data_IF_191123136464
#
_entry.id   IF_191123136464
#
_cell.length_a   1.000
_cell.length_b   1.000
_cell.length_c   1.000
_cell.angle_alpha   90.00
_cell.angle_beta   90.00
_cell.angle_gamma   90.00
#
_symmetry.space_group_name_H-M   'P 1'
#
loop_
_entity.id
_entity.type
_entity.pdbx_description
1 polymer ?
#
# COMPACT_ATOMS: atom_id res chain seq x y z
N UNK A 1 51.28 -5.52 11.92
CA UNK A 1 50.02 -6.71 11.54
C UNK A 1 49.08 -5.51 12.51
N UNK A 2 48.29 -4.57 11.69
CA UNK A 2 47.65 -3.54 12.60
C UNK A 2 46.39 -3.58 11.65
N UNK A 3 45.05 -4.58 12.07
CA UNK A 3 43.83 -4.83 11.43
C UNK A 3 43.25 -3.41 11.63
N UNK A 4 42.58 -2.52 10.73
CA UNK A 4 42.32 -1.03 10.67
C UNK A 4 41.23 -1.71 9.51
N UNK A 5 39.65 -2.06 10.69
CA UNK A 5 39.10 -1.89 9.93
C UNK A 5 38.28 -1.18 8.73
N UNK A 6 38.20 -1.56 7.35
CA UNK A 6 37.80 -0.50 6.40
C UNK A 6 36.33 -0.78 6.70
N UNK A 7 35.42 0.53 7.19
CA UNK A 7 34.01 0.71 7.16
C UNK A 7 33.95 0.50 5.89
N UNK A 8 32.72 -0.54 6.25
CA UNK A 8 31.45 -0.91 4.90
C UNK A 8 31.34 0.53 4.24
N UNK A 9 30.73 0.19 2.90
CA UNK A 9 30.47 1.21 1.94
C UNK A 9 28.93 0.37 2.06
N UNK A 10 27.87 0.23 2.56
CA UNK A 10 26.31 -0.03 2.27
C UNK A 10 25.89 1.15 1.90
N UNK A 11 26.29 1.43 0.43
CA UNK A 11 24.78 2.31 -0.04
C UNK A 11 23.51 1.57 -0.63
N UNK A 12 22.65 2.18 -0.26
CA UNK A 12 21.32 2.02 -1.00
C UNK A 12 21.08 1.78 -2.60
N UNK A 13 22.05 2.23 -3.32
CA UNK A 13 22.57 2.64 -4.81
C UNK A 13 24.17 2.00 -5.19
N UNK A 14 25.00 0.90 -4.75
CA UNK A 14 25.83 0.50 -5.35
C UNK A 14 25.67 -0.10 -6.75
N UNK A 15 26.87 0.12 -7.52
CA UNK A 15 27.39 -0.06 -8.34
C UNK A 15 27.09 -1.62 -9.10
N UNK A 16 25.87 -1.96 -8.77
CA UNK A 16 25.36 -3.29 -8.98
C UNK A 16 26.25 -4.34 -9.69
N UNK A 17 26.66 -5.42 -9.38
CA UNK A 17 27.67 -6.42 -9.65
C UNK A 17 26.44 -7.30 -10.58
N UNK A 18 26.64 -7.45 -11.44
CA UNK A 18 25.83 -8.72 -12.32
C UNK A 18 25.57 -9.91 -11.79
N UNK A 19 24.73 -10.19 -10.65
CA UNK A 19 24.29 -11.52 -9.86
C UNK A 19 23.93 -12.11 -10.97
N UNK A 20 24.42 -12.99 -11.94
CA UNK A 20 23.45 -14.33 -12.79
C UNK A 20 23.13 -15.13 -11.66
N UNK A 21 21.67 -14.70 -12.21
CA UNK A 21 20.65 -15.51 -11.39
C UNK A 21 20.67 -17.13 -11.98
N UNK A 22 21.00 -18.32 -11.37
CA UNK A 22 21.51 -19.38 -12.15
C UNK A 22 20.27 -20.04 -12.71
N UNK A 23 20.72 -20.49 -14.22
CA UNK A 23 19.54 -20.72 -15.15
C UNK A 23 19.14 -22.21 -14.80
N UNK A 24 18.89 -22.55 -14.09
CA UNK A 24 18.12 -23.84 -13.54
C UNK A 24 17.90 -23.85 -12.01
N UNK A 25 17.17 -22.03 -11.93
CA UNK A 25 16.32 -22.08 -10.86
C UNK A 25 14.96 -22.51 -10.50
N UNK A 26 14.79 -23.63 -9.37
CA UNK A 26 14.07 -24.13 -9.40
C UNK A 26 13.28 -23.34 -7.94
N UNK A 27 12.01 -23.19 -8.24
CA UNK A 27 11.42 -22.59 -6.73
C UNK A 27 11.47 -23.05 -5.52
N UNK A 28 11.98 -22.80 -4.29
CA UNK A 28 12.21 -23.01 -3.26
C UNK A 28 10.45 -23.59 -2.20
N UNK A 29 9.61 -22.61 -2.89
CA UNK A 29 8.58 -22.58 -2.34
C UNK A 29 7.65 -24.07 -2.09
N UNK A 30 8.08 -24.85 -2.65
CA UNK A 30 7.18 -26.02 -2.74
C UNK A 30 6.97 -26.88 -1.51
N UNK A 31 5.58 -27.45 -1.58
CA UNK A 31 5.18 -27.57 -0.02
C UNK A 31 5.53 -28.79 1.08
N UNK A 32 6.77 -29.34 0.27
CA UNK A 32 7.82 -30.14 0.90
C UNK A 32 8.81 -29.52 1.40
N UNK A 33 9.02 -28.53 1.15
CA UNK A 33 10.23 -27.53 2.06
C UNK A 33 9.20 -26.42 2.64
N UNK A 34 9.25 -27.19 4.19
CA UNK A 34 8.87 -26.82 5.78
C UNK A 34 10.11 -26.16 5.83
N UNK A 35 9.68 -24.94 6.70
CA UNK A 35 11.10 -23.85 7.58
C UNK A 35 10.97 -24.90 8.81
N UNK A 36 12.48 -25.21 8.70
CA UNK A 36 13.49 -25.47 10.09
C UNK A 36 13.28 -24.57 11.45
N UNK A 37 13.42 -24.99 12.37
CA UNK A 37 13.44 -24.05 14.00
C UNK A 37 14.39 -23.16 13.47
N UNK A 38 15.91 -23.41 12.68
CA UNK A 38 17.15 -22.34 12.43
C UNK A 38 16.47 -21.64 11.25
N UNK A 39 15.69 -21.76 10.36
CA UNK A 39 14.88 -20.97 9.62
C UNK A 39 14.46 -20.19 9.80
N UNK A 40 13.22 -20.44 10.92
CA UNK A 40 12.34 -19.48 11.62
C UNK A 40 13.00 -18.18 12.93
N UNK A 41 14.67 -18.94 13.09
CA UNK A 41 15.38 -17.90 14.02
C UNK A 41 15.86 -16.98 13.23
N UNK A 42 16.50 -17.49 12.01
CA UNK A 42 17.15 -16.62 10.86
C UNK A 42 15.99 -15.47 10.45
N UNK A 43 15.14 -15.49 10.51
CA UNK A 43 14.08 -14.81 9.88
C UNK A 43 13.44 -13.85 10.63
N UNK A 44 13.50 -14.19 12.16
CA UNK A 44 13.11 -13.57 13.47
C UNK A 44 14.17 -12.52 13.61
N UNK A 45 15.71 -13.08 13.55
CA UNK A 45 16.13 -12.17 13.83
C UNK A 45 17.25 -11.43 12.90
N UNK A 46 16.78 -11.52 11.36
CA UNK A 46 17.02 -10.86 10.36
C UNK A 46 16.29 -9.10 10.11
N UNK A 47 14.66 -9.88 10.47
CA UNK A 47 13.21 -8.75 10.36
C UNK A 47 13.74 -7.88 11.47
N UNK A 48 14.38 -8.28 12.76
CA UNK A 48 14.59 -7.00 13.75
C UNK A 48 15.63 -6.66 13.74
N UNK A 49 16.82 -7.50 13.43
CA UNK A 49 18.29 -6.72 12.82
C UNK A 49 18.46 -5.31 11.92
N UNK A 50 17.80 -5.92 10.54
CA UNK A 50 17.89 -5.11 9.88
C UNK A 50 16.63 -3.92 9.64
N UNK A 51 15.68 -4.09 10.58
CA UNK A 51 14.65 -3.27 10.71
C UNK A 51 15.23 -1.41 10.47
N UNK A 52 16.53 -1.16 11.85
CA UNK A 52 16.94 0.08 11.41
C UNK A 52 18.39 0.06 10.38
N UNK A 53 18.99 -0.92 10.09
CA UNK A 53 19.75 -1.02 9.10
C UNK A 53 19.11 -0.64 7.43
N UNK A 54 17.85 -0.82 7.36
CA UNK A 54 17.23 -1.06 5.95
C UNK A 54 16.47 0.58 6.13
N UNK A 55 16.47 1.24 7.17
CA UNK A 55 16.50 2.46 7.32
C UNK A 55 14.26 2.37 7.21
N UNK A 56 13.69 1.51 7.59
CA UNK A 56 12.46 0.89 7.55
C UNK A 56 11.23 2.35 7.77
N UNK A 57 11.39 2.77 8.55
CA UNK A 57 10.98 4.30 9.22
C UNK A 57 10.68 5.36 8.12
N UNK A 58 11.98 5.49 7.60
CA UNK A 58 12.42 6.45 6.62
C UNK A 58 11.72 6.59 5.32
N UNK A 59 11.85 5.14 5.28
CA UNK A 59 11.43 4.27 3.29
C UNK A 59 9.46 4.82 3.68
N UNK A 60 9.13 4.12 5.03
CA UNK A 60 7.74 4.29 5.20
C UNK A 60 7.07 5.49 5.61
N UNK A 61 7.80 6.81 6.14
CA UNK A 61 7.40 7.96 6.15
C UNK A 61 7.30 8.29 4.38
N UNK A 62 8.04 8.24 3.45
CA UNK A 62 8.28 8.38 1.82
C UNK A 62 6.69 8.04 1.23
N UNK A 63 6.13 6.93 1.96
CA UNK A 63 5.20 6.23 1.28
C UNK A 63 4.07 6.69 2.03
N UNK A 64 4.27 7.35 2.97
CA UNK A 64 3.03 8.35 4.05
C UNK A 64 2.92 9.37 3.44
N UNK A 65 3.81 10.31 2.75
CA UNK A 65 4.32 11.26 2.01
C UNK A 65 2.62 11.50 0.33
N UNK A 66 3.55 10.05 -0.18
CA UNK A 66 2.49 9.59 -0.87
C UNK A 66 1.25 9.30 -0.95
N UNK A 67 1.00 9.20 0.17
CA UNK A 67 -0.57 8.26 0.84
C UNK A 67 -0.82 9.73 0.84
N UNK A 68 -0.61 11.00 1.74
CA UNK A 68 -1.38 12.17 2.04
C UNK A 68 -1.57 13.12 0.69
N UNK A 69 -0.63 12.62 -0.30
CA UNK A 69 -0.59 13.62 -1.41
C UNK A 69 -1.74 13.12 -2.40
N UNK A 70 -2.51 12.19 -1.91
CA UNK A 70 -3.71 11.19 -2.87
C UNK A 70 -4.65 11.60 -2.15
N UNK A 71 -4.81 11.74 -0.80
CA UNK A 71 -6.16 12.02 -0.09
C UNK A 71 -6.96 13.33 -0.31
N UNK A 72 -6.73 14.35 -0.62
CA UNK A 72 -7.15 15.77 -1.20
C UNK A 72 -8.02 15.05 -2.55
N UNK A 73 -7.21 14.76 -3.49
CA UNK A 73 -8.13 14.17 -5.04
C UNK A 73 -8.73 13.45 -5.14
N UNK A 74 -8.21 12.31 -4.44
CA UNK A 74 -9.25 11.14 -3.78
C UNK A 74 -11.22 11.80 -3.01
N UNK A 75 -11.08 12.30 -2.03
CA UNK A 75 -11.73 12.92 -1.16
C UNK A 75 -12.84 13.69 -2.71
N UNK A 76 -12.06 14.52 -3.17
CA UNK A 76 -12.50 15.74 -4.23
C UNK A 76 -13.31 14.72 -5.49
N UNK A 77 -13.05 13.39 -5.98
CA UNK A 77 -13.25 12.76 -6.91
C UNK A 77 -14.41 11.55 -6.28
N UNK A 78 -14.34 11.35 -4.84
CA UNK A 78 -15.31 10.74 -4.16
C UNK A 78 -16.49 11.35 -4.69
N UNK A 79 -16.34 12.64 -3.75
CA UNK A 79 -17.80 13.65 -3.62
C UNK A 79 -18.06 13.81 -5.12
N UNK A 80 -17.34 13.68 -5.91
CA UNK A 80 -18.00 14.30 -6.97
C UNK A 80 -18.27 13.26 -8.18
N UNK A 81 -18.05 11.93 -7.81
CA UNK A 81 -18.97 10.81 -8.17
C UNK A 81 -20.49 10.68 -7.67
N UNK A 82 -20.15 11.15 -6.04
CA UNK A 82 -21.42 11.12 -5.41
C UNK A 82 -22.26 11.98 -5.89
N UNK A 83 -22.12 12.92 -6.19
CA UNK A 83 -22.91 14.29 -6.94
C UNK A 83 -23.52 13.78 -7.78
N UNK A 84 -22.84 13.53 -8.79
CA UNK A 84 -23.42 12.95 -9.97
C UNK A 84 -24.39 11.68 -10.19
N UNK A 85 -24.33 10.69 -8.90
CA UNK A 85 -25.01 9.82 -8.60
C UNK A 85 -26.38 10.32 -8.17
N UNK A 86 -26.41 11.01 -6.78
CA UNK A 86 -27.66 11.82 -6.37
C UNK A 86 -28.44 12.80 -7.31
N UNK A 87 -29.54 12.69 -6.97
CA UNK A 87 -30.68 13.58 -7.63
C UNK A 87 -29.92 14.81 -6.44
N UNK A 88 -30.21 16.17 -7.72
CA UNK A 88 -29.90 17.54 -7.14
C UNK A 88 -30.37 18.17 -6.15
N UNK A 89 -30.19 17.57 -4.75
CA UNK A 89 -30.25 18.29 -3.50
C UNK A 89 -29.45 18.46 -2.63
N UNK A 90 -28.87 20.10 -2.56
CA UNK A 90 -27.70 20.47 -1.71
C UNK A 90 -27.36 19.81 -0.42
N UNK A 91 -28.45 19.63 0.01
CA UNK A 91 -27.93 18.64 1.71
C UNK A 91 -27.67 17.62 1.70
N UNK A 92 -28.10 16.42 1.03
CA UNK A 92 -27.85 15.24 1.29
C UNK A 92 -26.36 14.76 1.00
N UNK A 93 -25.02 15.46 0.08
CA UNK A 93 -24.00 15.10 0.67
C UNK A 93 -23.65 15.22 1.32
N UNK A 94 -23.85 16.51 2.54
CA UNK A 94 -23.05 16.54 3.50
C UNK A 94 -24.07 15.79 4.92
N UNK A 95 -25.37 15.30 4.49
CA UNK A 95 -26.06 14.40 5.08
C UNK A 95 -24.78 13.34 5.34
N UNK A 96 -24.36 12.46 4.06
CA UNK A 96 -23.51 11.41 3.95
C UNK A 96 -22.54 11.31 4.21
N UNK A 97 -21.63 12.66 4.14
CA UNK A 97 -20.04 13.00 4.44
C UNK A 97 -20.61 13.02 6.29
N UNK A 98 -21.24 13.79 6.93
CA UNK A 98 -21.90 13.45 8.40
C UNK A 98 -21.87 12.04 8.81
N UNK A 99 -22.87 11.17 8.02
CA UNK A 99 -22.55 9.95 8.96
C UNK A 99 -21.48 9.30 8.51
N UNK A 100 -20.95 9.31 7.66
CA UNK A 100 -19.72 8.49 7.43
C UNK A 100 -18.40 8.82 8.33
N UNK A 101 -18.38 10.24 8.69
CA UNK A 101 -17.85 10.40 9.84
C UNK A 101 -18.21 10.15 11.23
N UNK A 102 -19.78 10.45 11.22
CA UNK A 102 -20.28 9.83 12.46
C UNK A 102 -20.26 8.10 12.79
N UNK A 103 -19.88 7.47 12.12
CA UNK A 103 -19.48 6.14 11.76
C UNK A 103 -18.00 5.49 11.97
N UNK A 104 -17.22 6.36 11.14
CA UNK A 104 -15.82 5.90 11.31
C UNK A 104 -14.57 7.27 11.86
N UNK A 105 -15.16 7.99 11.86
CA UNK A 105 -14.64 8.73 12.76
C UNK A 105 -15.07 8.78 14.43
N UNK A 106 -14.04 8.47 15.64
CA UNK A 106 -14.52 8.65 16.65
C UNK A 106 -15.09 9.81 17.36
N UNK A 107 -15.66 9.77 18.12
CA UNK A 107 -17.44 11.08 18.63
C UNK A 107 -16.50 12.19 18.67
N UNK A 108 -15.12 12.15 19.05
CA UNK A 108 -14.77 13.51 19.32
C UNK A 108 -14.02 14.18 17.97
N UNK A 109 -13.66 13.88 17.63
CA UNK A 109 -13.08 14.32 16.28
C UNK A 109 -14.08 14.39 14.97
N UNK A 110 -15.61 14.29 15.30
CA UNK A 110 -16.43 14.49 13.97
C UNK A 110 -16.41 15.70 12.95
N UNK A 111 -16.73 16.96 13.89
CA UNK A 111 -16.92 17.69 13.75
C UNK A 111 -15.44 18.56 12.79
N UNK A 112 -14.27 18.47 13.09
CA UNK A 112 -13.38 18.61 12.78
C UNK A 112 -12.98 17.70 11.21
N UNK A 113 -13.07 16.55 11.54
CA UNK A 113 -12.95 15.42 10.12
C UNK A 113 -14.21 16.20 9.36
N UNK A 114 -15.71 16.36 9.52
CA UNK A 114 -16.63 16.76 8.79
C UNK A 114 -15.75 18.50 8.11
N UNK A 115 -15.48 19.29 8.86
CA UNK A 115 -15.46 20.93 8.58
C UNK A 115 -13.93 20.50 7.70
N UNK A 116 -13.04 19.79 7.81
CA UNK A 116 -11.83 19.53 6.77
C UNK A 116 -12.58 18.97 5.40
N UNK A 117 -13.44 17.44 5.37
CA UNK A 117 -13.76 17.36 4.78
C UNK A 117 -14.80 17.93 3.54
N UNK A 118 -15.87 19.00 4.31
CA UNK A 118 -16.01 19.96 3.43
C UNK A 118 -15.58 20.80 2.92
N UNK A 119 -14.69 21.28 3.68
CA UNK A 119 -13.35 22.40 2.99
C UNK A 119 -12.62 22.36 2.13
N UNK A 120 -12.77 20.79 1.81
CA UNK A 120 -12.01 20.19 0.45
C UNK A 120 -12.59 19.77 -0.44
N UNK A 121 -14.33 19.69 -0.11
CA UNK A 121 -15.21 19.70 -1.13
C UNK A 121 -16.14 20.55 -1.54
N UNK A 122 -15.73 21.76 -0.58
CA UNK A 122 -16.83 23.01 -1.27
C UNK A 122 -15.99 23.86 -2.46
N UNK A 123 -15.52 22.91 -3.05
CA UNK A 123 -14.88 23.70 -4.02
C UNK A 123 -15.63 22.94 -5.16
N UNK A 124 -16.49 24.07 -6.05
CA UNK A 124 -17.54 23.69 -6.93
C UNK A 124 -17.01 22.80 -7.85
N UNK A 125 -17.25 21.41 -7.90
CA UNK A 125 -16.86 20.14 -8.97
C UNK A 125 -18.24 20.64 -9.79
N UNK A 126 -19.02 21.39 -10.00
CA UNK A 126 -20.29 21.33 -10.81
C UNK A 126 -19.83 20.85 -12.37
N UNK A 127 -18.48 20.64 -12.41
CA UNK A 127 -18.12 20.60 -13.88
C UNK A 127 -17.83 19.05 -13.79
N UNK A 128 -17.94 18.08 -15.15
CA UNK A 128 -17.32 16.74 -15.33
C UNK A 128 -16.02 17.08 -15.22
N UNK A 129 -15.17 18.09 -16.32
CA UNK A 129 -14.05 18.68 -16.55
C UNK A 129 -13.49 18.60 -14.66
N UNK A 130 -13.41 18.97 -13.29
CA UNK A 130 -12.92 19.17 -12.55
C UNK A 130 -13.04 17.60 -11.70
N UNK A 131 -14.08 16.74 -12.01
CA UNK A 131 -14.01 15.66 -11.09
C UNK A 131 -12.80 14.61 -12.33
N UNK A 132 -12.51 14.79 -13.33
CA UNK A 132 -11.63 14.11 -14.52
C UNK A 132 -10.41 14.21 -14.09
N UNK A 133 -9.81 15.76 -13.85
CA UNK A 133 -8.88 16.46 -13.71
C UNK A 133 -8.49 16.01 -11.84
N UNK A 134 -9.31 15.90 -11.56
CA UNK A 134 -9.15 15.36 -10.21
C UNK A 134 -9.03 14.27 -9.87
N UNK A 135 -9.67 13.15 -10.74
CA UNK A 135 -9.33 11.39 -10.58
C UNK A 135 -8.25 11.61 -11.24
N UNK A 136 -7.65 12.19 -12.07
CA UNK A 136 -6.10 12.23 -12.99
C UNK A 136 -5.81 12.28 -11.77
N UNK A 137 -5.12 13.61 -11.06
CA UNK A 137 -4.19 13.88 -9.92
C UNK A 137 -4.38 12.69 -9.17
N UNK A 138 -5.47 12.21 -8.70
CA UNK A 138 -5.38 11.06 -7.53
C UNK A 138 -4.83 9.94 -8.32
N UNK A 139 -5.20 9.19 -9.21
CA UNK A 139 -4.48 8.46 -9.92
C UNK A 139 -2.96 8.16 -10.10
N UNK A 140 -2.42 10.05 -10.39
CA UNK A 140 -1.22 10.20 -10.67
C UNK A 140 -0.51 10.23 -9.34
N UNK A 141 -1.09 10.47 -8.04
CA UNK A 141 -0.58 10.28 -6.53
C UNK A 141 -0.55 8.72 -6.55
N UNK A 142 -1.44 8.16 -6.05
CA UNK A 142 -1.70 6.88 -5.88
C UNK A 142 -0.42 5.85 -6.71
N UNK A 143 -0.17 6.13 -7.73
CA UNK A 143 0.37 5.64 -9.08
C UNK A 143 2.19 6.29 -8.75
N UNK A 144 2.37 7.02 -7.88
CA UNK A 144 3.42 7.90 -7.07
C UNK A 144 3.44 6.74 -5.81
N UNK A 145 2.66 6.64 -5.29
CA UNK A 145 2.74 5.68 -3.90
C UNK A 145 3.22 4.03 -4.41
N UNK A 146 2.77 3.18 -5.39
CA UNK A 146 2.82 2.02 -5.35
C UNK A 146 4.02 1.79 -6.35
N UNK A 147 4.53 3.12 -7.65
CA UNK A 147 6.40 2.88 -7.40
C UNK A 147 6.68 3.03 -6.78
N UNK A 148 6.91 3.88 -5.25
CA UNK A 148 7.38 3.74 -4.28
C UNK A 148 7.57 3.13 -3.63
N UNK A 149 6.26 2.44 -3.27
CA UNK A 149 6.40 0.88 -2.59
C UNK A 149 7.23 -0.37 -3.11
N UNK A 150 6.73 -0.49 -5.05
CA UNK A 150 7.99 -1.14 -5.83
C UNK A 150 9.12 -1.04 -5.59
N UNK A 151 9.98 0.29 -5.60
CA UNK A 151 11.38 0.36 -5.57
C UNK A 151 11.71 0.13 -3.69
N UNK A 152 10.78 0.58 -3.05
CA UNK A 152 11.31 -0.30 -1.96
C UNK A 152 11.37 -1.91 -1.34
N UNK A 153 10.72 -2.56 -2.06
CA UNK A 153 10.35 -3.61 -2.19
C UNK A 153 11.58 -4.50 -2.70
N UNK A 154 11.92 -3.64 -3.86
CA UNK A 154 12.72 -4.52 -4.84
C UNK A 154 13.85 -4.43 -4.22
N UNK A 155 14.22 -3.62 -3.39
CA UNK A 155 15.17 -2.96 -2.18
C UNK A 155 15.47 -3.90 -1.55
N UNK A 156 14.51 -4.26 -0.27
CA UNK A 156 14.36 -5.58 0.29
C UNK A 156 14.36 -6.76 0.05
N UNK A 157 13.98 -6.82 -1.08
CA UNK A 157 14.58 -8.37 -2.11
C UNK A 157 16.04 -8.04 -2.37
N UNK A 158 16.99 -7.38 -2.37
CA UNK A 158 17.90 -6.86 -2.77
C UNK A 158 18.68 -6.47 -4.03
N UNK A 159 17.63 -6.33 -4.67
CA UNK A 159 17.27 -6.54 -6.55
C UNK A 159 16.87 -4.62 -6.63
N UNK A 160 17.54 -4.22 -8.30
CA UNK A 160 17.29 -3.03 -8.56
C UNK A 160 16.01 -3.67 -9.82
N UNK A 161 15.21 -2.53 -10.15
CA UNK A 161 14.30 -2.31 -11.18
C UNK A 161 14.85 -3.03 -12.31
N UNK A 162 14.89 -3.75 -13.17
CA UNK A 162 14.84 -4.44 -14.58
C UNK A 162 14.22 -4.60 -15.44
N UNK A 163 12.97 -4.19 -15.46
CA UNK A 163 11.75 -4.09 -16.35
C UNK A 163 12.44 -2.44 -16.87
N UNK A 164 11.89 -2.58 -18.02
CA UNK A 164 12.03 -1.21 -19.43
C UNK A 164 11.23 -0.53 -18.44
N UNK A 165 11.29 0.72 -18.91
CA UNK A 165 10.32 2.23 -18.18
C UNK A 165 9.21 1.92 -18.33
N UNK A 166 8.73 1.62 -19.65
CA UNK A 166 7.23 1.29 -20.17
C UNK A 166 6.43 0.61 -19.90
N UNK A 167 7.25 -0.89 -19.40
CA UNK A 167 6.50 -1.94 -19.08
C UNK A 167 7.00 -1.96 -17.68
N UNK A 168 7.01 -0.87 -16.58
CA UNK A 168 7.30 -0.78 -15.55
C UNK A 168 6.21 0.19 -15.01
N UNK A 169 6.14 1.13 -16.05
CA UNK A 169 4.77 2.51 -16.21
C UNK A 169 3.67 1.69 -16.16
N UNK A 170 3.16 0.65 -17.22
CA UNK A 170 2.21 0.00 -17.57
C UNK A 170 2.03 -1.02 -16.44
N UNK A 171 2.57 -1.56 -15.58
CA UNK A 171 2.75 -2.54 -14.28
C UNK A 171 2.01 -1.81 -13.15
N UNK A 172 2.89 -0.64 -12.76
CA UNK A 172 2.41 0.33 -11.66
C UNK A 172 1.12 0.78 -11.60
N UNK A 173 0.72 0.99 -12.84
CA UNK A 173 -0.68 1.85 -13.17
C UNK A 173 -1.94 0.70 -12.86
N UNK A 174 -1.41 -0.47 -13.54
CA UNK A 174 -2.27 -1.41 -13.59
C UNK A 174 -2.83 -2.21 -12.43
N UNK A 175 -1.56 -2.05 -11.28
CA UNK A 175 -1.23 -2.46 -9.82
C UNK A 175 -2.57 -0.81 -8.92
N UNK A 176 -1.84 0.00 -9.68
CA UNK A 176 -2.81 1.08 -8.94
C UNK A 176 -3.92 0.89 -8.91
N UNK A 177 -4.42 0.90 -10.51
CA UNK A 177 -6.23 1.02 -10.72
C UNK A 177 -6.57 -0.11 -9.69
N UNK A 178 -6.07 -1.29 -9.79
CA UNK A 178 -6.87 -2.56 -8.55
C UNK A 178 -6.84 -2.17 -7.35
N UNK A 179 -5.50 -1.63 -6.51
CA UNK A 179 -5.65 -1.08 -5.87
C UNK A 179 -6.69 0.27 -5.12
N UNK A 180 -6.68 1.51 -6.18
CA UNK A 180 -7.90 2.10 -5.87
C UNK A 180 -8.96 1.32 -5.93
N UNK A 181 -9.63 0.93 -7.16
CA UNK A 181 -11.30 0.01 -7.38
C UNK A 181 -11.05 -0.58 -5.89
N UNK A 182 -10.05 -1.24 -5.88
CA UNK A 182 -10.25 -2.03 -4.11
C UNK A 182 -10.30 -1.56 -2.83
N UNK A 183 -10.06 -0.46 -2.90
CA UNK A 183 -10.16 0.70 -1.67
C UNK A 183 -11.86 1.12 -1.94
N UNK A 184 -11.82 1.99 -3.29
CA UNK A 184 -13.57 1.84 -3.64
C UNK A 184 -14.68 0.46 -3.20
N UNK A 185 -14.54 -0.20 -3.50
CA UNK A 185 -15.18 -1.34 -3.21
C UNK A 185 -15.11 -2.02 -1.33
N UNK A 186 -13.79 -1.57 -1.12
CA UNK A 186 -14.03 -1.39 0.51
C UNK A 186 -14.67 -0.50 1.55
N UNK A 187 -14.67 0.76 0.87
CA UNK A 187 -15.28 1.83 1.05
C UNK A 187 -16.70 1.43 1.27
N UNK A 188 -17.02 1.93 -0.44
CA UNK A 188 -18.76 1.50 -0.81
C UNK A 188 -19.24 0.15 0.28
N UNK A 189 -18.39 -0.98 0.33
CA UNK A 189 -18.96 -2.14 1.24
C UNK A 189 -19.27 -1.72 2.75
N UNK A 190 -17.91 -1.06 2.84
CA UNK A 190 -18.38 -0.80 4.48
C UNK A 190 -19.25 0.91 4.30
N UNK A 191 -19.53 1.47 3.42
CA UNK A 191 -20.53 2.70 3.48
C UNK A 191 -22.21 1.71 3.51
N UNK A 192 -22.13 0.92 2.96
CA UNK A 192 -23.66 0.17 2.56
C UNK A 192 -24.58 -0.20 4.06
N UNK A 193 -24.73 0.84 4.28
CA UNK A 193 -25.51 0.54 5.68
C UNK A 193 -27.18 1.54 5.60
N UNK A 194 -28.35 0.84 6.17
CA UNK A 194 -29.39 1.28 5.95
C UNK A 194 -30.23 2.86 6.26
N UNK A 195 -28.97 3.74 6.72
CA UNK A 195 -29.17 4.97 6.71
C UNK A 195 -28.82 5.49 5.02
N UNK A 196 -27.90 5.00 4.28
CA UNK A 196 -27.48 5.43 3.66
C UNK A 196 -28.22 5.14 2.01
N UNK A 197 -28.70 3.92 2.43
CA UNK A 197 -29.32 2.95 1.26
C UNK A 197 -30.81 3.52 0.91
N UNK A 198 -31.13 3.98 1.83
CA UNK A 198 -32.69 4.49 2.47
C UNK A 198 -32.96 5.99 1.40
N UNK A 199 -31.53 6.51 2.11
CA UNK A 199 -31.65 7.87 1.37
C UNK A 199 -31.12 7.88 0.28
N UNK A 200 -30.07 7.18 -0.27
CA UNK A 200 -29.95 7.32 -2.12
C UNK A 200 -31.00 6.18 -2.99
N UNK A 201 -31.30 5.29 -2.47
CA UNK A 201 -32.72 4.71 -2.94
C UNK A 201 -34.05 4.77 -2.78
N UNK A 202 -34.39 5.78 -1.86
CA UNK A 202 -35.74 5.63 -1.62
C UNK A 202 -36.40 6.48 -2.01
N UNK A 203 -35.92 7.89 -2.87
CA UNK A 203 -36.69 8.62 -3.35
C UNK A 203 -36.62 8.32 -4.99
N UNK A 204 -35.81 7.29 -5.16
CA UNK A 204 -35.81 7.01 -6.52
C UNK A 204 -37.04 5.25 -6.66
N UNK A 205 -36.82 4.69 -5.80
CA UNK A 205 -37.96 3.37 -5.21
C UNK A 205 -39.20 3.52 -5.50
N UNK A 206 -39.75 5.08 -5.16
CA UNK A 206 -40.95 5.55 -5.44
C UNK A 206 -41.61 5.92 -6.41
N UNK A 207 -41.05 6.71 -7.17
CA UNK A 207 -41.25 7.18 -9.02
C UNK A 207 -41.05 5.58 -9.84
N UNK A 208 -40.39 5.01 -9.36
CA UNK A 208 -40.14 3.38 -10.10
C UNK A 208 -40.81 2.57 -9.77
N UNK A 209 -41.71 2.34 -8.58
CA UNK A 209 -42.68 1.32 -7.87
C UNK A 209 -41.33 0.01 -7.14
N UNK A 210 -40.07 0.43 -7.19
CA UNK A 210 -39.55 -0.30 -6.90
C UNK A 210 -39.17 -0.64 -5.29
N UNK A 211 -40.35 -0.17 -4.80
CA UNK A 211 -40.58 -0.37 -3.24
C UNK A 211 -40.58 -1.64 -2.55
N UNK A 212 -40.94 -3.34 -3.43
CA UNK A 212 -40.33 -4.47 -2.99
C UNK A 212 -39.15 -4.62 -3.32
N UNK A 213 -37.68 -4.24 -3.72
CA UNK A 213 -36.70 -4.47 -3.98
C UNK A 213 -36.26 -3.69 -2.96
N UNK A 214 -36.41 -2.30 -2.97
CA UNK A 214 -36.11 -1.21 -1.05
C UNK A 214 -36.19 -2.21 -0.58
N UNK A 215 -37.25 -2.85 -0.11
CA UNK A 215 -38.19 -3.90 1.16
C UNK A 215 -36.81 -4.97 1.77
N UNK A 216 -37.03 -5.58 0.21
CA UNK A 216 -35.73 -6.56 0.25
C UNK A 216 -34.34 -6.19 0.56
N UNK A 217 -33.68 -5.05 0.32
CA UNK A 217 -32.85 -4.90 0.29
C UNK A 217 -32.59 -4.21 1.01
N UNK A 218 -33.11 -3.62 2.09
CA UNK A 218 -33.28 -3.55 3.74
C UNK A 218 -33.62 -3.91 4.67
N UNK A 219 -34.56 -5.11 4.63
CA UNK A 219 -34.93 -6.10 5.47
C UNK A 219 -34.34 -7.10 5.60
N UNK A 220 -33.94 -7.76 4.69
CA UNK A 220 -33.10 -9.04 3.96
C UNK A 220 -31.81 -8.98 4.07
N UNK A 221 -31.15 -8.24 2.88
CA UNK A 221 -29.87 -7.97 2.76
C UNK A 221 -29.03 -7.13 3.48
N UNK A 222 -29.20 -6.02 3.83
CA UNK A 222 -28.71 -5.38 4.95
C UNK A 222 -28.51 -6.16 6.30
N UNK A 223 -29.63 -6.39 7.19
CA UNK A 223 -29.03 -7.14 8.18
C UNK A 223 -27.98 -8.51 7.61
N UNK A 224 -27.72 -9.16 6.86
CA UNK A 224 -27.20 -10.19 6.59
C UNK A 224 -25.88 -9.77 5.94
N UNK A 225 -25.90 -8.25 5.21
CA UNK A 225 -23.99 -7.72 4.73
C UNK A 225 -23.68 -6.83 6.27
N UNK A 226 -24.26 -6.93 7.51
CA UNK A 226 -23.77 -6.23 8.18
C UNK A 226 -22.80 -7.26 9.27
N UNK A 227 -23.15 -8.63 9.31
CA UNK A 227 -22.61 -9.74 9.41
C UNK A 227 -21.39 -9.94 8.56
N UNK A 228 -21.52 -10.11 7.27
CA UNK A 228 -20.43 -10.57 6.03
C UNK A 228 -19.54 -9.42 5.44
N UNK A 229 -19.75 -7.85 6.58
CA UNK A 229 -19.07 -6.71 5.56
C UNK A 229 -17.56 -6.58 6.06
N UNK A 230 -17.26 -7.30 7.45
CA UNK A 230 -16.51 -7.34 7.99
C UNK A 230 -15.01 -8.23 7.13
N UNK A 231 -15.59 -9.60 7.34
CA UNK A 231 -15.26 -10.68 6.49
C UNK A 231 -14.85 -10.43 5.01
N UNK A 232 -15.82 -9.84 4.34
CA UNK A 232 -15.66 -9.43 3.15
C UNK A 232 -14.83 -8.42 2.92
N UNK A 233 -14.58 -7.12 3.38
CA UNK A 233 -13.73 -6.16 4.04
C UNK A 233 -12.17 -6.79 3.92
N UNK A 234 -12.27 -7.86 4.81
CA UNK A 234 -10.79 -8.62 4.91
C UNK A 234 -10.03 -9.27 3.97
N UNK A 235 -11.42 -10.36 2.85
CA UNK A 235 -10.69 -10.65 2.12
C UNK A 235 -10.60 -9.89 0.94
N UNK A 236 -11.22 -8.55 0.50
CA UNK A 236 -10.55 -7.92 -0.45
C UNK A 236 -9.05 -6.98 -0.07
N UNK A 237 -8.92 -6.60 1.49
CA UNK A 237 -7.72 -6.30 2.04
C UNK A 237 -6.58 -7.68 1.53
N UNK A 238 -6.97 -8.79 1.53
CA UNK A 238 -5.39 -9.47 1.59
C UNK A 238 -5.59 -9.82 0.21
N UNK A 239 -6.28 -9.78 -0.48
CA UNK A 239 -6.14 -9.83 -2.09
C UNK A 239 -5.75 -8.79 -2.01
N UNK A 240 -5.53 -7.21 -1.89
CA UNK A 240 -5.17 -6.34 -2.35
C UNK A 240 -3.33 -6.44 -1.86
N UNK A 241 -3.37 -6.76 -0.38
CA UNK A 241 -1.83 -6.86 -0.58
C UNK A 241 -1.38 -7.55 -0.66
N UNK A 242 -2.11 -8.96 -1.32
CA UNK A 242 -1.10 -10.00 -2.02
C UNK A 242 -0.84 -9.44 -3.55
N UNK A 243 -1.90 -8.99 -4.27
CA UNK A 243 -1.56 -8.24 -5.38
C UNK A 243 -0.31 -7.30 -5.47
N UNK A 244 -0.48 -6.48 -4.36
CA UNK A 244 0.83 -5.30 -3.86
C UNK A 244 2.19 -5.96 -3.80
N UNK A 245 2.14 -6.91 -3.42
CA UNK A 245 3.35 -7.62 -2.47
C UNK A 245 3.71 -8.51 -3.82
N UNK A 246 2.76 -9.13 -4.69
CA UNK A 246 3.43 -9.96 -5.71
C UNK A 246 3.76 -9.28 -7.00
N UNK A 247 2.88 -7.99 -7.67
CA UNK A 247 3.43 -7.71 -8.84
C UNK A 247 3.88 -6.26 -8.28
N UNK A 248 3.76 -5.45 -7.35
CA UNK A 248 5.35 -4.20 -7.10
C UNK A 248 6.54 -4.94 -7.49
N UNK A 249 6.56 -5.84 -6.95
CA UNK A 249 8.54 -6.00 -7.16
C UNK A 249 8.91 -6.83 -8.12
N UNK A 250 10.15 -6.44 -8.79
CA UNK A 250 10.75 -7.37 -10.05
C UNK A 250 11.38 -8.61 -9.72
N UNK A 251 10.92 -9.04 -8.89
CA UNK A 251 10.88 -10.63 -8.31
C UNK A 251 10.22 -11.69 -9.14
N UNK A 252 10.65 -12.67 -9.57
CA UNK A 252 9.88 -13.92 -9.21
C UNK A 252 10.18 -14.84 -8.22
N UNK A 253 9.30 -14.85 -7.01
CA UNK A 253 9.60 -15.78 -6.06
C UNK A 253 8.85 -16.93 -5.64
N UNK A 254 7.95 -17.21 -6.99
CA UNK A 254 7.30 -18.36 -7.28
C UNK A 254 5.61 -17.95 -8.15
N UNK A 255 5.10 -19.05 -7.40
CA UNK A 255 3.41 -18.64 -7.93
C UNK A 255 2.76 -17.92 -7.16
N UNK A 256 1.68 -17.01 -7.71
CA UNK A 256 1.14 -16.22 -6.80
C UNK A 256 0.03 -17.01 -5.99
N UNK A 257 0.01 -16.20 -4.77
CA UNK A 257 -0.85 -16.43 -3.51
C UNK A 257 -1.82 -15.61 -2.57
N UNK A 258 -2.71 -15.72 -2.43
CA UNK A 258 -3.50 -15.06 -1.56
C UNK A 258 -2.99 -14.56 -0.22
N UNK A 259 -2.60 -15.64 0.44
CA UNK A 259 -1.89 -15.20 1.85
C UNK A 259 -0.01 -16.15 1.77
N UNK A 260 0.51 -15.12 2.16
CA UNK A 260 1.54 -14.85 2.10
C UNK A 260 2.02 -15.46 3.65
N UNK A 261 3.09 -15.42 4.38
CA UNK A 261 3.32 -15.41 5.82
C UNK A 261 3.52 -13.52 6.12
N UNK A 262 4.34 -12.67 5.22
CA UNK A 262 4.46 -11.22 5.15
C UNK A 262 2.76 -10.36 5.04
N UNK A 263 1.86 -11.20 4.34
CA UNK A 263 0.75 -10.35 4.17
C UNK A 263 0.10 -10.66 5.27
N UNK A 264 -0.13 -12.02 5.62
CA UNK A 264 -1.06 -12.35 6.96
C UNK A 264 -0.34 -11.62 8.24
N UNK A 265 1.36 -11.20 8.47
CA UNK A 265 1.11 -10.50 9.29
C UNK A 265 1.26 -9.36 9.48
N UNK A 266 1.16 -8.56 8.65
CA UNK A 266 0.94 -7.59 8.07
C UNK A 266 -0.65 -6.86 8.39
N UNK A 267 -1.50 -7.62 7.99
CA UNK A 267 -2.66 -7.65 7.96
C UNK A 267 -3.59 -7.50 9.55
N UNK A 268 -2.68 -8.32 10.51
CA UNK A 268 -2.90 -9.01 11.80
C UNK A 268 -2.51 -7.82 12.31
N UNK A 269 -1.02 -7.07 12.23
CA UNK A 269 -0.61 -6.28 12.87
C UNK A 269 -1.13 -4.53 12.46
N UNK A 270 -1.87 -4.71 11.41
CA UNK A 270 -2.56 -3.46 11.01
C UNK A 270 -3.66 -3.42 11.37
N UNK A 271 -4.51 -4.04 11.78
CA UNK A 271 -5.83 -4.13 12.31
C UNK A 271 -5.48 -4.34 14.14
N UNK A 272 -4.70 -4.82 14.70
CA UNK A 272 -3.79 -4.28 15.86
C UNK A 272 -4.11 -2.86 16.23
N UNK A 273 -3.23 -2.22 15.18
CA UNK A 273 -2.68 -1.06 15.28
C UNK A 273 -4.19 -0.01 15.07
N UNK A 274 -5.53 -0.71 14.32
CA UNK A 274 -6.35 0.07 14.41
C UNK A 274 -7.30 0.45 15.90
N UNK A 275 -6.99 -1.07 16.30
CA UNK A 275 -7.50 -1.36 18.12
C UNK A 275 -7.10 -0.58 18.73
N UNK A 276 -5.66 -0.14 18.63
CA UNK A 276 -5.06 0.63 19.90
C UNK A 276 -5.05 1.95 19.28
N UNK A 277 -5.50 2.41 17.91
CA UNK A 277 -5.36 4.19 18.07
C UNK A 277 -7.04 4.32 18.54
N UNK A 278 -7.91 3.40 18.42
CA UNK A 278 -9.31 3.55 18.77
C UNK A 278 -8.87 3.59 20.63
N UNK A 279 -8.31 2.77 21.11
CA UNK A 279 -8.34 2.95 22.53
C UNK A 279 -7.18 4.47 22.73
N UNK A 280 -6.15 4.86 22.23
CA UNK A 280 -5.69 6.13 21.74
C UNK A 280 -6.62 7.11 21.95
N UNK A 281 -7.89 7.48 21.23
CA UNK A 281 -8.29 8.27 20.66
C UNK A 281 -9.36 8.00 22.13
N UNK A 282 -9.55 7.20 22.85
CA UNK A 282 -10.57 7.59 24.09
C UNK A 282 -9.99 7.80 25.20
N UNK A 283 -8.59 7.37 25.55
CA UNK A 283 -7.53 7.68 26.59
C UNK A 283 -6.96 8.99 26.64
N UNK A 284 -6.63 9.73 25.61
CA UNK A 284 -5.86 10.47 25.29
C UNK A 284 -6.21 11.52 24.59
N UNK A 285 -6.78 10.60 23.35
CA UNK A 285 -7.39 12.02 22.17
C UNK A 285 -8.26 13.27 23.12
N UNK A 286 -9.09 12.84 23.87
CA UNK A 286 -9.84 14.05 24.54
C UNK A 286 -9.13 15.20 25.14
N UNK A 287 -8.32 14.27 25.90
CA UNK A 287 -7.00 15.86 26.79
C UNK A 287 -5.76 16.19 25.81
N UNK A 288 -5.74 15.92 24.59
CA UNK A 288 -5.15 16.48 23.98
C UNK A 288 -5.06 18.33 23.84
N UNK A 289 -4.16 18.71 24.59
CA UNK A 289 -3.49 20.33 24.07
C UNK A 289 -3.67 21.05 23.33
N UNK A 290 -3.41 20.02 21.50
CA UNK A 290 -3.60 20.00 20.78
C UNK A 290 -4.74 20.19 20.17
N UNK A 291 -5.86 19.55 20.83
CA UNK A 291 -6.96 19.53 20.33
C UNK A 291 -7.29 19.12 18.72
N UNK A 292 -8.04 19.31 17.97
CA UNK A 292 -8.15 19.19 16.48
C UNK A 292 -6.60 18.50 15.64
N UNK A 293 -5.58 19.25 15.88
CA UNK A 293 -4.22 19.21 15.15
C UNK A 293 -3.52 18.05 15.96
N UNK A 294 -3.36 17.95 17.33
CA UNK A 294 -3.16 16.71 17.67
C UNK A 294 -4.32 15.20 17.11
N UNK A 295 -5.33 15.54 16.52
CA UNK A 295 -5.80 14.50 16.27
C UNK A 295 -5.58 13.94 14.61
N UNK A 296 -4.70 14.99 13.64
CA UNK A 296 -4.59 14.81 12.25
C UNK A 296 -3.14 14.12 12.05
N UNK A 297 -2.52 14.93 13.36
CA UNK A 297 -1.06 13.80 13.77
C UNK A 297 -0.98 12.79 14.16
N UNK A 298 -1.85 12.32 14.75
CA UNK A 298 -2.31 10.95 15.56
C UNK A 298 -2.53 9.74 14.22
N UNK A 299 -3.71 10.73 13.44
CA UNK A 299 -3.98 9.74 11.71
C UNK A 299 -2.77 9.48 11.00
N UNK A 300 -1.92 10.31 10.69
CA UNK A 300 -0.50 10.38 10.66
C UNK A 300 0.13 9.40 10.78
N UNK A 301 0.60 9.66 11.97
CA UNK A 301 1.02 8.40 12.43
C UNK A 301 0.87 6.78 12.81
N UNK A 302 -0.51 6.97 12.39
CA UNK A 302 -1.33 5.52 12.34
C UNK A 302 -0.79 5.17 10.60
N UNK A 303 -1.30 6.14 9.84
CA UNK A 303 -0.39 5.67 8.61
C UNK A 303 0.78 5.50 8.54
N UNK A 304 1.52 6.15 8.79
CA UNK A 304 2.81 6.24 8.90
C UNK A 304 3.11 4.59 9.29
N UNK A 305 2.35 4.28 10.77
CA UNK A 305 2.84 2.92 11.57
C UNK A 305 2.74 1.54 9.97
N UNK A 306 0.91 1.87 9.92
CA UNK A 306 0.88 0.93 8.36
C UNK A 306 1.94 0.86 7.65
N UNK A 307 2.17 1.94 7.23
CA UNK A 307 3.14 1.75 6.31
C UNK A 307 4.75 0.72 6.34
N UNK A 308 4.80 1.51 7.85
CA UNK A 308 6.31 0.67 8.34
C UNK A 308 5.34 -0.94 8.12
N UNK A 309 4.40 -1.45 9.01
CA UNK A 309 4.29 -3.07 8.94
C UNK A 309 3.88 -3.40 7.17
N UNK A 310 4.04 -2.70 6.74
CA UNK A 310 3.66 -2.98 5.27
C UNK A 310 4.75 -3.38 4.48
N UNK A 311 5.60 -2.81 4.62
CA UNK A 311 6.91 -2.51 4.26
C UNK A 311 7.53 -4.23 4.92
N UNK A 312 7.50 -4.31 6.59
CA UNK A 312 7.91 -5.56 6.98
C UNK A 312 7.42 -7.00 6.80
N UNK A 313 5.87 -6.48 6.44
CA UNK A 313 5.41 -7.94 5.58
C UNK A 313 6.17 -8.29 4.51
N UNK A 314 6.87 -7.20 3.58
CA UNK A 314 7.20 -7.98 2.09
C UNK A 314 8.77 -8.31 2.88
N UNK A 315 9.69 -7.79 3.80
CA UNK A 315 10.42 -7.99 4.38
C UNK A 315 10.55 -9.61 4.65
N UNK A 316 9.18 -10.25 5.50
CA UNK A 316 9.08 -11.17 6.23
C UNK A 316 9.11 -12.62 4.90
N UNK A 317 8.73 -11.91 4.18
CA UNK A 317 8.25 -12.92 2.97
C UNK A 317 9.65 -13.10 1.97
N UNK A 318 10.45 -11.96 1.85
CA UNK A 318 11.60 -11.89 1.15
C UNK A 318 13.13 -12.99 1.87
N UNK A 319 12.79 -12.77 3.48
CA UNK A 319 13.39 -13.76 4.20
C UNK A 319 12.86 -15.55 4.38
N UNK A 320 11.68 -15.18 4.53
CA UNK A 320 10.82 -16.58 4.50
C UNK A 320 11.37 -17.38 2.89
N UNK A 321 11.78 -16.61 1.60
CA UNK A 321 12.01 -16.92 0.68
C UNK A 321 13.80 -17.42 0.93
N UNK A 322 14.47 -16.32 1.24
CA UNK A 322 15.82 -17.01 1.56
C UNK A 322 16.04 -17.96 2.24
N UNK A 323 15.35 -18.17 3.42
CA UNK A 323 15.54 -19.13 4.47
C UNK A 323 15.12 -20.72 3.40
N UNK A 324 14.45 -20.76 2.54
CA UNK A 324 13.78 -21.49 2.06
C UNK A 324 14.76 -21.87 1.03
N UNK A 325 15.54 -20.86 0.37
CA UNK A 325 16.38 -21.33 -1.04
C UNK A 325 18.08 -21.82 -0.11
N UNK A 326 18.19 -21.03 1.51
CA UNK A 326 19.54 -21.84 1.89
C UNK A 326 19.30 -23.18 2.20
N UNK A 327 17.81 -23.82 2.44
CA UNK A 327 17.68 -25.10 3.15
C UNK A 327 17.59 -25.83 1.85
N UNK A 328 17.71 -25.17 1.07
CA UNK A 328 18.02 -26.16 -0.75
C UNK A 328 19.80 -25.99 -0.91
N UNK A 329 20.28 -25.69 -0.19
CA UNK A 329 21.70 -25.39 -0.42
C UNK A 329 22.26 -24.24 -1.40
N UNK A 330 21.21 -23.45 -1.65
CA UNK A 330 21.68 -22.07 -2.85
C UNK A 330 21.98 -21.22 -1.95
N UNK A 331 23.49 -20.20 -2.22
CA UNK A 331 24.48 -19.41 -1.50
C UNK A 331 23.41 -18.46 -1.70
N UNK A 332 22.04 -18.21 -0.40
CA UNK A 332 21.18 -16.76 -0.11
C UNK A 332 22.12 -16.24 0.78
N UNK A 333 23.03 -16.31 1.60
CA UNK A 333 23.25 -15.55 2.53
C UNK A 333 23.27 -14.17 2.18
N UNK A 334 24.04 -13.55 1.66
CA UNK A 334 23.83 -12.44 1.09
C UNK A 334 22.63 -11.87 0.37
N UNK A 335 22.31 -12.34 -1.00
CA UNK A 335 21.46 -12.16 -2.08
C UNK A 335 20.68 -13.34 -1.99
N UNK A 336 19.62 -12.69 -2.29
CA UNK A 336 18.19 -13.43 -2.66
C UNK A 336 18.36 -14.20 -4.21
N UNK A 337 18.58 -15.57 -4.53
CA UNK A 337 18.72 -15.94 -5.46
C UNK A 337 17.48 -15.94 -6.85
N UNK A 338 16.76 -15.99 -6.33
CA UNK A 338 15.10 -15.56 -7.06
C UNK A 338 15.47 -14.65 -7.99
N UNK A 339 15.15 -15.22 -9.32
CA UNK A 339 15.28 -14.77 -10.72
C UNK A 339 14.43 -13.30 -10.61
N UNK A 340 14.99 -11.98 -11.28
CA UNK A 340 13.77 -10.78 -11.52
C UNK A 340 12.89 -11.47 -12.94
N UNK A 341 12.03 -10.63 -12.77
CA UNK A 341 10.94 -10.70 -14.28
C UNK A 341 11.20 -10.06 -15.08
N UNK A 342 12.02 -9.21 -15.09
CA UNK A 342 13.20 -8.41 -16.07
C UNK A 342 13.93 -8.09 -16.07
N UNK A 343 15.11 -8.35 -16.55
CA UNK A 343 16.36 -7.42 -16.68
C UNK A 343 16.94 -6.48 -18.06
N UNK A 344 16.46 -6.23 -18.65
CA UNK A 344 16.89 -5.95 -20.05
C UNK A 344 16.67 -4.50 -19.99
N UNK A 345 15.99 -3.61 -18.49
CA UNK A 345 16.30 -2.25 -18.37
C UNK A 345 17.09 -2.02 -17.33
N UNK A 346 18.35 -2.72 -16.66
CA UNK A 346 19.16 -3.34 -16.04
C UNK A 346 20.32 -3.44 -16.44
N UNK A 347 20.33 -3.80 -17.73
CA UNK A 347 21.13 -3.89 -18.85
C UNK A 347 21.58 -2.91 -19.45
N UNK A 348 20.56 -2.00 -19.67
CA UNK A 348 20.97 -0.80 -20.56
C UNK A 348 20.96 0.37 -19.52
N UNK A 349 20.72 0.37 -18.02
CA UNK A 349 21.60 1.13 -17.16
C UNK A 349 22.77 0.77 -17.08
N UNK A 350 23.32 -0.62 -16.69
CA UNK A 350 24.56 -0.84 -16.56
C UNK A 350 25.38 -0.64 -17.88
N UNK A 351 24.87 -0.43 -19.50
CA UNK A 351 25.68 0.19 -20.23
C UNK A 351 25.92 1.21 -20.11
N UNK A 352 24.73 2.60 -19.63
CA UNK A 352 24.70 3.86 -19.96
C UNK A 352 25.86 4.36 -18.47
N UNK A 353 25.70 3.42 -17.63
CA UNK A 353 27.14 3.54 -16.27
C UNK A 353 28.83 3.16 -16.90
N UNK A 354 29.11 2.41 -17.58
CA UNK A 354 30.20 2.11 -18.30
C UNK A 354 30.24 2.91 -19.31
N UNK A 355 29.85 3.81 -19.78
CA UNK A 355 30.13 4.83 -20.55
C UNK A 355 30.56 5.62 -19.22
N UNK A 356 29.81 6.60 -18.42
CA UNK A 356 30.24 7.34 -17.49
C UNK A 356 31.34 6.88 -16.76
N UNK A 357 31.90 5.64 -16.76
CA UNK A 357 32.99 4.92 -15.72
C UNK A 357 34.13 5.15 -16.84
N UNK A 358 34.06 5.40 -18.19
CA UNK A 358 34.89 5.65 -19.05
C UNK A 358 35.49 6.88 -19.33
N UNK A 359 34.59 7.55 -19.00
CA UNK A 359 34.68 9.10 -18.78
C UNK A 359 35.72 9.56 -18.22
N UNK A 360 35.20 8.71 -16.58
CA UNK A 360 35.84 8.94 -15.61
C UNK A 360 37.29 8.57 -15.12
N UNK A 361 37.65 7.17 -15.94
CA UNK A 361 39.01 6.83 -16.44
C UNK A 361 39.77 7.82 -17.30
N UNK A 362 38.94 8.23 -18.34
CA UNK A 362 39.41 8.98 -19.50
C UNK A 362 40.08 10.43 -18.72
N UNK A 363 39.75 10.61 -17.56
CA UNK A 363 40.17 12.17 -16.64
C UNK A 363 41.14 11.84 -16.08
N UNK A 364 41.03 10.46 -15.56
CA UNK A 364 42.12 9.92 -13.98
C UNK A 364 43.49 9.88 -14.93
N UNK A 365 43.28 9.30 -16.62
CA UNK A 365 44.46 9.20 -17.35
C UNK A 365 44.95 10.16 -17.67
N UNK A 366 44.34 11.23 -17.84
CA UNK A 366 44.65 12.65 -18.48
C UNK A 366 45.82 13.73 -17.20
N UNK A 367 45.95 12.70 -16.06
CA UNK A 367 46.82 13.65 -14.95
C UNK A 367 47.70 13.08 -14.57
N UNK A 368 48.42 11.78 -15.45
CA UNK A 368 49.27 11.28 -15.92
C UNK A 368 49.91 12.01 -16.75
#
# INVERSE_FOLDING_TARGET
MAESHRADMVMAYGTGDLVVTPHDYETPLRRGNRLTRAGWKSIFRRVVTDFSNDAMVDRAATLTYYTLLSVAPMLLAAYSIFSLLMPRGDDMADSIIADLVAQYVPAQLQEEAFQLISAIVATPAESTVALAVSVIISLLSASAYVRSFSRNANLIYGRTEGRPMAVTWVTMWLVTVVMVVGAVVIILGALLTDSIVNAVFGPIARPLQLEEELHYLTAIFLPVWDYLRTPVIAVVSIALVSVLYYFAPNVKPGKFRLLTLGSASALLVIGALWIGFSWYLKLVGIRSTYGAFGTVLAVLALIWLMNIVLLEGVKIDAEVLRAKELQHGMDSRRHIQAPPRSNSGAAWRLQTRRWTDRIADDILDQRE
#
